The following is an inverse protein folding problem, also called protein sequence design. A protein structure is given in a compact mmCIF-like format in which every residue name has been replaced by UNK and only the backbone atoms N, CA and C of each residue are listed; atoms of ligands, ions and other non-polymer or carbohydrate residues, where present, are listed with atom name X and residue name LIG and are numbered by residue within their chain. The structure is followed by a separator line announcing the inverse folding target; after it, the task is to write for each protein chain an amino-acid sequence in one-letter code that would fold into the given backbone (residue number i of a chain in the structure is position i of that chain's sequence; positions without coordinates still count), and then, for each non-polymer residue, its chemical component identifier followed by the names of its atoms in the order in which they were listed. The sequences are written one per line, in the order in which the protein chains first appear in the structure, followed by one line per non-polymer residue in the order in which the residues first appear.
data_IF_879036407074
#
_entry.id   IF_879036407074
#
_cell.length_a   1.000
_cell.length_b   1.000
_cell.length_c   1.000
_cell.angle_alpha   90.00
_cell.angle_beta   90.00
_cell.angle_gamma   90.00
#
_symmetry.space_group_name_H-M   'P 1'
#
loop_
_entity.id
_entity.type
_entity.pdbx_description
1 polymer ?
#
# COMPACT_ATOMS: atom_id res chain seq x y z
N UNK A 1 -13.87 -8.58 12.58
CA UNK A 1 -15.00 -7.94 12.88
C UNK A 1 -15.45 -7.35 11.20
N UNK A 2 -16.90 -7.33 10.88
CA UNK A 2 -17.38 -6.48 9.94
C UNK A 2 -18.23 -5.45 10.60
N UNK A 3 -17.95 -3.99 10.06
CA UNK A 3 -18.82 -3.10 10.19
C UNK A 3 -19.06 -2.51 9.26
N UNK A 4 -20.91 -2.00 9.26
CA UNK A 4 -21.57 -1.10 8.16
C UNK A 4 -20.39 0.04 7.90
N UNK A 5 -20.97 0.39 7.24
CA UNK A 5 -20.20 2.67 6.57
C UNK A 5 -21.04 3.12 7.50
N UNK A 6 -20.37 4.24 8.31
CA UNK A 6 -20.89 5.35 9.00
C UNK A 6 -21.44 6.22 7.65
N UNK A 7 -20.83 6.54 7.39
CA UNK A 7 -21.09 7.68 5.67
C UNK A 7 -21.76 6.62 4.88
N UNK A 8 -22.62 6.39 3.85
CA UNK A 8 -22.87 5.68 2.81
C UNK A 8 -22.56 6.11 1.70
N UNK A 9 -22.27 4.85 0.32
CA UNK A 9 -22.00 5.44 -0.56
C UNK A 9 -22.67 6.44 -1.44
N UNK A 10 -23.69 6.36 -1.15
CA UNK A 10 -24.82 7.57 -1.84
C UNK A 10 -24.15 8.86 -1.14
N UNK A 11 -24.56 9.02 -0.22
CA UNK A 11 -24.14 9.83 1.17
C UNK A 11 -22.85 10.84 0.32
N UNK A 12 -21.85 10.05 0.06
CA UNK A 12 -20.78 10.44 -0.77
C UNK A 12 -21.05 10.92 -2.29
N UNK A 13 -22.07 10.63 -2.85
CA UNK A 13 -22.41 11.22 -3.98
C UNK A 13 -22.10 10.04 -5.19
N UNK A 14 -21.91 8.88 -4.65
CA UNK A 14 -21.80 7.14 -5.36
C UNK A 14 -23.15 6.76 -5.48
N UNK A 15 -23.32 6.42 -6.68
CA UNK A 15 -24.59 5.86 -6.74
C UNK A 15 -24.12 4.25 -7.41
N UNK A 16 -24.66 3.46 -6.73
CA UNK A 16 -24.90 1.98 -7.39
C UNK A 16 -25.55 1.13 -6.55
N UNK A 17 -25.78 0.19 -7.66
CA UNK A 17 -27.24 -0.84 -6.91
C UNK A 17 -26.20 -2.07 -6.44
N UNK A 18 -24.96 -2.31 -6.46
CA UNK A 18 -23.68 -2.99 -6.10
C UNK A 18 -23.98 -3.44 -4.44
N UNK A 19 -24.23 -4.99 -4.44
CA UNK A 19 -24.19 -5.62 -2.67
C UNK A 19 -22.74 -4.93 -2.52
N UNK A 20 -23.04 -4.17 -1.38
CA UNK A 20 -22.09 -3.28 -0.65
C UNK A 20 -21.44 -4.65 0.46
N UNK A 21 -19.86 -4.68 1.08
CA UNK A 21 -19.34 -5.50 1.45
C UNK A 21 -18.28 -4.95 2.18
N UNK A 22 -18.91 -3.84 3.85
CA UNK A 22 -18.22 -2.72 4.32
C UNK A 22 -17.58 -3.63 5.72
N UNK A 23 -16.23 -3.18 5.25
CA UNK A 23 -15.14 -3.50 6.56
C UNK A 23 -14.74 -4.95 6.90
N UNK A 24 -15.09 -5.71 5.98
CA UNK A 24 -14.48 -7.56 5.92
C UNK A 24 -13.36 -7.66 6.43
N UNK A 25 -13.74 -8.34 7.32
CA UNK A 25 -12.23 -9.43 7.94
C UNK A 25 -11.49 -10.36 7.17
N UNK A 26 -10.50 -10.46 7.76
CA UNK A 26 -9.50 -11.64 6.81
C UNK A 26 -9.99 -12.64 6.81
N UNK A 27 -10.64 -13.33 7.07
CA UNK A 27 -10.95 -14.69 6.86
C UNK A 27 -12.13 -14.79 5.57
N UNK A 28 -13.23 -13.84 6.03
CA UNK A 28 -14.08 -13.61 4.89
C UNK A 28 -13.97 -13.30 3.67
N UNK A 29 -12.45 -12.19 3.02
CA UNK A 29 -11.86 -11.75 2.33
C UNK A 29 -11.60 -12.87 1.92
N UNK A 30 -10.70 -14.02 1.94
CA UNK A 30 -10.20 -14.99 1.83
C UNK A 30 -11.23 -16.09 1.45
N UNK A 31 -12.21 -16.30 2.23
CA UNK A 31 -13.19 -17.04 1.33
C UNK A 31 -13.69 -16.81 0.30
N UNK A 32 -14.17 -15.21 0.21
CA UNK A 32 -14.82 -14.60 -1.36
C UNK A 32 -13.77 -14.57 -1.92
N UNK A 33 -12.71 -14.11 -1.86
CA UNK A 33 -11.19 -14.29 -3.23
C UNK A 33 -11.28 -15.55 -3.56
N UNK A 34 -11.20 -16.90 -2.56
CA UNK A 34 -11.86 -18.20 -3.49
C UNK A 34 -13.19 -17.94 -4.36
N UNK A 35 -13.76 -18.11 -3.30
CA UNK A 35 -15.00 -18.52 -4.33
C UNK A 35 -15.36 -17.74 -5.42
N UNK A 36 -14.85 -16.67 -5.53
CA UNK A 36 -15.02 -15.62 -7.05
C UNK A 36 -13.97 -15.83 -8.12
N UNK A 37 -12.98 -17.28 -7.24
CA UNK A 37 -11.76 -17.41 -8.46
C UNK A 37 -10.45 -16.42 -8.62
N UNK A 38 -10.62 -15.76 -7.37
CA UNK A 38 -9.26 -14.39 -7.24
C UNK A 38 -7.97 -15.10 -7.39
N UNK A 39 -7.74 -15.89 -6.43
CA UNK A 39 -6.59 -16.67 -6.20
C UNK A 39 -6.54 -18.06 -5.65
N UNK A 40 -5.77 -18.51 -5.02
CA UNK A 40 -5.84 -19.87 -4.57
C UNK A 40 -4.76 -20.18 -3.64
N UNK A 41 -5.23 -21.17 -2.38
CA UNK A 41 -4.55 -21.26 -1.18
C UNK A 41 -3.09 -21.74 -1.63
N UNK A 42 -1.99 -21.60 -0.52
CA UNK A 42 -0.56 -22.20 -0.70
C UNK A 42 -0.83 -23.75 0.25
N UNK A 43 -0.14 -24.03 0.35
CA UNK A 43 -0.20 -25.91 0.91
C UNK A 43 -0.18 -24.83 2.57
N UNK A 44 0.51 -23.99 2.98
CA UNK A 44 0.08 -23.60 4.21
C UNK A 44 -1.32 -22.55 4.84
N UNK A 45 -1.92 -22.23 3.98
CA UNK A 45 -2.69 -21.38 3.29
C UNK A 45 -2.77 -19.87 3.22
N UNK A 46 -1.96 -19.45 3.07
CA UNK A 46 -1.29 -17.94 2.33
C UNK A 46 -2.31 -18.23 1.27
N UNK A 47 -2.55 -16.77 0.76
CA UNK A 47 -3.62 -16.66 -0.55
C UNK A 47 -2.22 -15.90 -1.41
N UNK A 48 -2.34 -16.85 -2.43
CA UNK A 48 -1.73 -16.56 -3.42
C UNK A 48 -2.52 -16.23 -5.01
N UNK A 49 -1.73 -15.11 -5.61
CA UNK A 49 -2.60 -14.35 -6.22
C UNK A 49 -2.20 -13.92 -7.52
N UNK A 50 -2.21 -13.88 -9.05
CA UNK A 50 -2.04 -13.20 -9.78
C UNK A 50 -2.34 -11.78 -10.33
N UNK A 51 -1.12 -10.95 -10.89
CA UNK A 51 -1.71 -9.68 -11.40
C UNK A 51 -1.49 -9.15 -12.94
N UNK A 52 -1.20 -10.14 -13.63
CA UNK A 52 -1.19 -10.02 -14.96
C UNK A 52 -0.22 -9.69 -15.04
N UNK A 53 -0.13 -8.75 -16.42
CA UNK A 53 0.76 -8.12 -17.20
C UNK A 53 1.23 -6.88 -16.21
N UNK A 54 0.33 -6.22 -15.45
CA UNK A 54 1.23 -5.39 -14.16
C UNK A 54 2.21 -5.47 -13.02
N UNK A 55 3.14 -6.40 -12.97
CA UNK A 55 4.04 -6.94 -11.75
C UNK A 55 4.40 -6.04 -11.05
N UNK A 56 4.25 -4.98 -10.95
CA UNK A 56 4.44 -3.62 -10.39
C UNK A 56 4.56 -2.42 -10.95
N UNK A 57 5.02 -1.26 -10.06
CA UNK A 57 4.06 0.35 -10.24
C UNK A 57 4.20 0.39 -12.04
N UNK A 58 3.24 1.03 -12.06
CA UNK A 58 2.91 1.54 -13.90
C UNK A 58 2.83 3.58 -13.45
N UNK A 59 4.28 3.26 -13.36
CA UNK A 59 4.76 5.11 -13.14
C UNK A 59 4.69 6.23 -13.80
N UNK A 60 4.40 5.83 -14.98
CA UNK A 60 3.99 6.45 -16.35
C UNK A 60 2.59 6.61 -16.66
N UNK A 61 2.14 6.00 -15.95
CA UNK A 61 0.39 6.16 -15.66
C UNK A 61 -0.45 6.02 -15.07
N UNK A 62 0.84 7.40 -13.86
CA UNK A 62 0.03 7.91 -12.92
C UNK A 62 -0.05 9.63 -12.99
N UNK A 63 -1.05 9.85 -12.29
CA UNK A 63 -1.08 11.37 -12.92
C UNK A 63 -2.03 12.21 -12.06
N UNK A 64 -1.69 13.08 -12.06
CA UNK A 64 -2.27 14.09 -10.59
C UNK A 64 -2.77 15.29 -11.34
N UNK A 65 -3.96 15.80 -10.92
CA UNK A 65 -5.11 16.68 -11.69
C UNK A 65 -4.07 18.12 -11.15
N UNK A 66 -3.90 18.95 -12.30
CA UNK A 66 -3.43 20.04 -12.00
C UNK A 66 -4.22 21.59 -12.68
N UNK A 67 -4.56 22.02 -11.01
CA UNK A 67 -5.18 22.71 -10.71
C UNK A 67 -4.93 23.53 -10.12
N UNK A 68 -5.88 24.87 -9.15
CA UNK A 68 -5.84 25.75 -8.44
C UNK A 68 -4.62 25.34 -6.92
N UNK A 69 -4.80 24.25 -6.42
CA UNK A 69 -4.27 23.79 -5.23
C UNK A 69 -3.01 23.32 -5.67
N UNK A 70 -2.93 22.54 -6.62
CA UNK A 70 -1.41 21.86 -7.29
C UNK A 70 -0.33 22.39 -8.17
N UNK A 71 -0.84 23.41 -9.03
CA UNK A 71 -0.29 23.96 -10.28
C UNK A 71 1.33 24.35 -9.63
N UNK A 72 1.08 25.42 -8.74
CA UNK A 72 2.62 25.88 -7.47
C UNK A 72 2.86 24.96 -6.60
N UNK A 73 2.70 23.92 -6.24
CA UNK A 73 2.87 23.09 -5.04
C UNK A 73 2.94 22.00 -5.12
N UNK A 74 3.13 21.10 -7.21
CA UNK A 74 3.64 19.94 -7.11
C UNK A 74 4.66 20.03 -7.78
N UNK A 75 5.72 18.99 -7.80
CA UNK A 75 6.72 18.93 -8.81
C UNK A 75 7.04 18.34 -9.91
N UNK A 76 6.15 19.67 -10.77
CA UNK A 76 6.22 18.73 -12.68
C UNK A 76 6.94 18.53 -13.39
N UNK A 77 7.89 18.22 -12.67
CA UNK A 77 9.33 17.97 -13.56
C UNK A 77 9.14 16.45 -13.21
N UNK A 78 8.65 16.08 -12.45
CA UNK A 78 9.18 14.46 -12.28
C UNK A 78 7.54 13.46 -12.38
N UNK A 79 6.09 14.44 -12.26
CA UNK A 79 4.82 14.07 -12.10
C UNK A 79 4.38 14.29 -13.31
N UNK A 80 3.48 13.69 -14.24
CA UNK A 80 2.40 13.21 -15.04
C UNK A 80 1.14 14.37 -14.53
N UNK A 81 0.87 15.50 -15.08
CA UNK A 81 -0.48 16.20 -15.56
C UNK A 81 -1.66 15.74 -15.92
N UNK A 82 -2.88 15.96 -15.48
CA UNK A 82 -4.25 15.50 -16.00
C UNK A 82 -4.80 16.61 -15.93
N UNK A 83 -5.55 17.70 -16.66
CA UNK A 83 -6.44 18.99 -16.70
C UNK A 83 -7.71 18.36 -15.69
N UNK A 84 -8.52 19.35 -15.66
CA UNK A 84 -9.64 19.16 -14.52
C UNK A 84 -10.75 18.49 -15.18
N UNK A 85 -11.15 19.17 -16.67
CA UNK A 85 -11.74 18.73 -17.60
C UNK A 85 -11.38 16.71 -17.95
N UNK A 86 -10.07 16.86 -18.35
CA UNK A 86 -9.92 14.92 -18.14
C UNK A 86 -10.39 14.28 -17.13
N UNK A 87 -9.92 15.13 -16.35
CA UNK A 87 -10.06 13.99 -14.99
C UNK A 87 -11.60 13.82 -14.60
N UNK A 88 -12.73 14.92 -14.90
CA UNK A 88 -14.21 15.00 -14.98
C UNK A 88 -14.44 14.09 -16.16
N UNK A 89 -14.24 14.07 -17.20
CA UNK A 89 -14.26 12.89 -18.21
C UNK A 89 -14.19 11.77 -17.43
N UNK A 90 -12.94 11.16 -17.43
CA UNK A 90 -12.30 9.99 -16.23
C UNK A 90 -13.33 9.69 -15.34
N UNK A 91 -13.82 10.44 -14.37
CA UNK A 91 -14.39 10.37 -12.55
C UNK A 91 -15.59 10.23 -13.65
N UNK A 92 -16.53 10.09 -14.19
CA UNK A 92 -17.57 10.22 -14.96
C UNK A 92 -17.45 8.57 -15.32
N UNK A 93 -17.04 8.00 -16.23
CA UNK A 93 -16.77 6.74 -16.37
C UNK A 93 -16.48 5.75 -15.66
N UNK A 94 -15.49 6.26 -14.34
CA UNK A 94 -15.16 5.50 -13.50
C UNK A 94 -16.72 5.23 -12.54
N UNK A 95 -16.98 6.50 -12.80
CA UNK A 95 -18.64 6.34 -11.73
C UNK A 95 -19.86 5.73 -12.30
N UNK A 96 -20.03 5.22 -13.79
CA UNK A 96 -20.64 4.68 -14.66
C UNK A 96 -20.03 3.26 -14.40
N UNK A 97 -19.11 3.05 -14.24
CA UNK A 97 -18.20 1.69 -13.98
C UNK A 97 -18.57 0.81 -13.00
N UNK A 98 -18.73 2.19 -11.43
CA UNK A 98 -19.06 1.72 -10.53
C UNK A 98 -20.64 1.33 -10.16
N UNK A 99 -21.27 1.91 -10.77
CA UNK A 99 -22.75 1.61 -11.20
C UNK A 99 -23.07 -0.01 -12.02
N UNK A 100 -22.28 -0.31 -12.50
CA UNK A 100 -22.02 -1.39 -13.54
C UNK A 100 -21.95 -2.74 -12.83
N UNK A 101 -21.37 -2.51 -11.18
CA UNK A 101 -21.01 -3.56 -10.46
C UNK A 101 -22.26 -4.46 -9.92
N UNK A 102 -22.25 -5.43 -9.54
CA UNK A 102 -22.71 -6.22 -8.94
C UNK A 102 -22.41 -6.61 -7.12
N UNK A 103 -21.35 -6.50 -7.04
CA UNK A 103 -20.79 -6.50 -5.71
C UNK A 103 -19.34 -5.18 -5.96
N UNK A 104 -19.27 -4.68 -4.48
CA UNK A 104 -18.13 -3.64 -4.08
C UNK A 104 -17.61 -3.98 -2.77
N UNK A 105 -16.18 -4.15 -2.48
CA UNK A 105 -15.69 -4.29 -1.41
C UNK A 105 -15.25 -2.66 -0.79
N UNK A 106 -15.72 -2.73 0.39
CA UNK A 106 -15.44 -1.02 1.50
C UNK A 106 -14.54 -1.43 2.05
N UNK A 107 -13.62 -0.40 2.29
CA UNK A 107 -12.63 -0.30 3.73
C UNK A 107 -12.45 0.54 3.93
N UNK A 108 -12.99 1.37 5.28
CA UNK A 108 -12.29 2.35 6.41
C UNK A 108 -11.28 2.04 7.13
N UNK A 109 -10.12 2.99 6.41
CA UNK A 109 -8.89 2.59 7.13
C UNK A 109 -8.23 4.13 7.44
N UNK A 110 -7.08 3.75 8.06
CA UNK A 110 -5.31 5.05 8.34
C UNK A 110 -4.41 5.19 7.68
N UNK A 111 -4.38 5.69 6.83
CA UNK A 111 -3.16 6.40 6.29
C UNK A 111 -1.87 7.03 7.42
N UNK A 112 -1.17 6.34 8.30
CA UNK A 112 -0.73 7.14 9.52
C UNK A 112 -1.19 6.29 11.20
N UNK A 113 0.20 6.08 11.93
CA UNK A 113 -0.49 5.60 12.75
C UNK A 113 -0.50 6.43 14.31
N UNK A 114 0.24 7.56 13.49
CA UNK A 114 -0.13 8.81 14.79
C UNK A 114 -1.30 9.49 14.67
N UNK A 115 -2.39 9.29 15.58
CA UNK A 115 -3.49 10.17 15.53
C UNK A 115 -3.72 11.72 15.30
N UNK A 116 -2.63 12.40 15.41
CA UNK A 116 -2.94 14.09 14.85
C UNK A 116 -2.46 14.23 12.90
N UNK A 117 -1.56 13.01 12.69
CA UNK A 117 -1.07 13.20 11.78
C UNK A 117 -1.88 12.04 10.47
N UNK A 118 -2.30 11.01 11.17
CA UNK A 118 -3.22 10.26 10.41
C UNK A 118 -4.24 10.66 9.46
N UNK A 119 -4.78 10.12 8.23
CA UNK A 119 -6.11 10.16 7.41
C UNK A 119 -6.69 9.44 7.23
N UNK A 120 -7.94 10.23 7.52
CA UNK A 120 -8.89 9.01 7.11
C UNK A 120 -9.33 8.39 5.40
N UNK A 121 -9.66 7.16 5.02
CA UNK A 121 -9.28 6.44 3.59
C UNK A 121 -10.12 5.48 3.75
N UNK A 122 -10.88 5.87 2.64
CA UNK A 122 -11.72 4.85 2.38
C UNK A 122 -11.37 4.37 1.01
N UNK A 123 -11.36 3.43 0.81
CA UNK A 123 -11.27 2.22 -0.77
C UNK A 123 -12.13 1.71 -0.82
N UNK A 124 -12.71 1.53 -1.85
CA UNK A 124 -13.60 0.66 -2.76
C UNK A 124 -13.16 0.26 -4.01
N UNK A 125 -13.68 -0.92 -4.08
CA UNK A 125 -13.05 -1.55 -5.01
C UNK A 125 -13.81 -3.12 -5.50
N UNK A 126 -13.59 -3.40 -6.20
CA UNK A 126 -14.27 -4.95 -7.07
C UNK A 126 -13.86 -6.10 -6.64
N UNK A 127 -12.52 -6.07 -6.00
CA UNK A 127 -12.26 -7.40 -6.13
C UNK A 127 -11.75 -7.77 -4.07
N UNK A 128 -12.02 -8.80 -3.98
CA UNK A 128 -11.83 -9.14 -2.59
C UNK A 128 -10.69 -9.43 -2.04
N UNK A 129 -9.77 -9.63 -2.92
CA UNK A 129 -8.50 -9.64 -2.54
C UNK A 129 -7.62 -8.74 -2.62
N UNK A 130 -8.02 -7.48 -3.00
CA UNK A 130 -7.62 -6.12 -3.30
C UNK A 130 -8.10 -5.32 -1.94
N UNK A 131 -9.26 -5.80 -1.46
CA UNK A 131 -9.59 -5.23 -0.18
C UNK A 131 -9.17 -5.50 0.76
N UNK A 132 -8.52 -6.90 0.89
CA UNK A 132 -7.51 -8.04 1.37
C UNK A 132 -6.34 -7.12 1.72
N UNK A 133 -6.01 -6.86 0.70
CA UNK A 133 -4.54 -6.02 0.38
C UNK A 133 -4.33 -4.85 1.27
N UNK A 134 -5.32 -3.99 1.23
CA UNK A 134 -5.11 -2.52 1.40
C UNK A 134 -5.56 -2.69 2.98
N UNK A 135 -6.95 -3.51 3.33
CA UNK A 135 -6.96 -3.58 4.94
C UNK A 135 -5.57 -3.94 5.94
N UNK A 136 -4.92 -5.05 5.09
CA UNK A 136 -3.50 -5.49 5.56
C UNK A 136 -2.54 -4.35 5.55
N UNK A 137 -2.20 -3.90 4.53
CA UNK A 137 -1.78 -2.57 4.07
C UNK A 137 -2.01 -1.44 5.49
N UNK A 138 -2.78 -1.33 5.84
CA UNK A 138 -3.51 0.54 5.95
C UNK A 138 -3.69 0.27 7.71
N UNK A 139 -3.67 1.44 8.44
CA UNK A 139 -3.51 1.15 10.13
C UNK A 139 -5.25 0.88 9.77
N UNK A 140 -5.41 -0.18 10.79
CA UNK A 140 -6.99 -0.65 10.85
C UNK A 140 -7.79 0.08 11.98
N UNK A 141 -8.83 0.81 11.80
CA UNK A 141 -9.41 1.56 12.84
C UNK A 141 -10.33 0.21 13.67
N UNK A 142 -10.40 0.45 14.84
CA UNK A 142 -11.37 -0.07 15.95
C UNK A 142 -12.61 0.01 15.78
N UNK A 143 -13.18 -0.63 16.06
CA UNK A 143 -14.90 -0.69 16.10
C UNK A 143 -15.45 0.84 16.58
N UNK A 144 -15.36 1.31 17.46
CA UNK A 144 -15.50 2.57 18.27
C UNK A 144 -14.79 3.76 17.33
N UNK A 145 -14.06 3.46 16.43
CA UNK A 145 -13.04 4.33 15.73
C UNK A 145 -14.44 4.54 14.45
N UNK A 146 -14.94 3.12 14.11
CA UNK A 146 -15.25 3.66 12.90
C UNK A 146 -17.29 3.79 12.84
N UNK A 147 -17.25 3.90 14.46
CA UNK A 147 -18.66 4.88 14.25
C UNK A 147 -18.31 6.63 14.03
N UNK A 148 -19.14 7.09 13.23
CA UNK A 148 -18.72 8.06 12.51
C UNK A 148 -17.44 8.02 11.49
N UNK A 149 -17.15 7.03 11.41
CA UNK A 149 -16.09 7.74 10.17
C UNK A 149 -16.34 8.20 8.80
N UNK A 150 -15.91 9.20 8.75
CA UNK A 150 -15.92 10.21 7.35
C UNK A 150 -14.80 10.32 6.81
N UNK A 151 -14.46 9.81 5.97
CA UNK A 151 -13.42 9.89 5.13
C UNK A 151 -12.88 11.11 4.68
N UNK A 152 -11.46 10.99 4.38
CA UNK A 152 -11.54 12.70 4.32
C UNK A 152 -10.53 12.42 2.56
N UNK A 153 -10.09 11.16 1.93
CA UNK A 153 -9.96 10.64 0.75
C UNK A 153 -10.21 9.59 0.51
N UNK A 154 -11.17 9.16 -0.59
CA UNK A 154 -11.36 7.94 -1.45
C UNK A 154 -10.68 7.61 -2.29
N UNK A 155 -10.47 6.31 -2.55
CA UNK A 155 -9.62 5.44 -3.71
C UNK A 155 -10.79 4.79 -4.53
N UNK A 156 -11.08 4.89 -5.53
CA UNK A 156 -11.96 3.68 -6.06
C UNK A 156 -10.78 2.77 -7.32
N UNK A 157 -10.32 1.98 -6.78
CA UNK A 157 -10.00 0.98 -7.69
C UNK A 157 -10.47 0.02 -8.70
N UNK A 158 -10.66 -0.23 -9.85
CA UNK A 158 -11.33 -1.07 -10.47
C UNK A 158 -10.56 -1.52 -11.63
N UNK A 159 -9.34 -2.48 -11.32
CA UNK A 159 -8.23 -3.26 -12.57
C UNK A 159 -9.15 -3.69 -13.35
N UNK A 160 -10.71 -3.38 -14.03
CA UNK A 160 -11.31 -4.02 -14.95
C UNK A 160 -11.75 -2.82 -15.99
N UNK A 161 -11.36 -1.77 -15.39
CA UNK A 161 -11.96 -0.53 -15.99
C UNK A 161 -10.77 -0.20 -16.85
N UNK A 162 -11.11 0.25 -17.61
CA UNK A 162 -9.62 0.93 -19.28
C UNK A 162 -10.20 2.04 -19.21
N UNK A 163 -9.15 3.02 -19.64
CA UNK A 163 -9.25 4.62 -19.75
C UNK A 163 -9.42 4.61 -21.13
N UNK A 164 -9.76 5.30 -21.93
CA UNK A 164 -9.31 5.89 -23.15
C UNK A 164 -8.43 7.34 -23.28
N UNK A 165 -7.06 6.97 -23.68
CA UNK A 165 -6.44 7.96 -23.98
C UNK A 165 -7.17 9.09 -24.34
N UNK A 166 -7.73 8.78 -25.53
CA UNK A 166 -8.09 10.12 -26.00
C UNK A 166 -9.24 11.06 -25.61
N UNK A 167 -9.93 10.36 -24.96
CA UNK A 167 -11.12 10.72 -23.85
C UNK A 167 -10.87 11.32 -22.89
N UNK A 168 -9.67 10.54 -22.20
CA UNK A 168 -9.13 11.16 -20.38
C UNK A 168 -8.18 11.94 -20.90
N UNK A 169 -7.28 11.62 -21.87
CA UNK A 169 -5.79 12.51 -22.19
C UNK A 169 -4.47 12.11 -20.92
N UNK A 170 -5.13 10.53 -21.01
CA UNK A 170 -4.14 9.08 -20.27
C UNK A 170 -3.16 8.65 -21.30
N UNK A 171 -1.87 8.55 -20.55
CA UNK A 171 -1.27 7.95 -21.54
C UNK A 171 -1.47 6.40 -22.47
N UNK A 172 -1.59 5.53 -21.61
CA UNK A 172 -2.63 4.36 -21.65
C UNK A 172 -3.70 3.55 -21.64
N UNK A 173 -4.04 2.89 -21.43
CA UNK A 173 -5.81 2.23 -20.79
C UNK A 173 -5.39 2.14 -18.96
N UNK A 174 -4.54 1.95 -19.05
CA UNK A 174 -4.04 1.96 -17.65
C UNK A 174 -3.80 3.43 -17.01
N UNK A 175 -4.16 3.58 -16.04
CA UNK A 175 -4.65 5.12 -15.04
C UNK A 175 -4.51 4.60 -13.98
N UNK A 176 -3.48 5.59 -13.02
CA UNK A 176 -3.57 6.07 -11.32
C UNK A 176 -3.49 7.79 -11.08
N UNK A 177 -5.31 8.11 -11.20
CA UNK A 177 -5.18 9.61 -11.31
C UNK A 177 -5.45 10.25 -10.31
N UNK A 178 -4.48 11.05 -9.43
CA UNK A 178 -5.20 11.76 -8.09
C UNK A 178 -5.68 13.04 -8.63
N UNK A 179 -6.29 13.36 -7.73
CA UNK A 179 -7.27 14.53 -7.61
C UNK A 179 -6.81 15.11 -5.89
N UNK A 180 -6.03 15.92 -5.37
CA UNK A 180 -6.16 16.34 -4.17
C UNK A 180 -7.11 17.27 -3.79
N UNK A 181 -7.75 18.15 -4.37
CA UNK A 181 -9.06 19.08 -4.12
C UNK A 181 -10.06 18.48 -3.98
N UNK A 182 -10.71 17.51 -4.95
CA UNK A 182 -11.38 16.54 -4.50
C UNK A 182 -11.29 15.29 -3.71
N UNK A 183 -10.02 15.76 -3.30
CA UNK A 183 -9.77 14.04 -2.47
C UNK A 183 -9.96 12.55 -2.93
N UNK A 184 -10.08 12.31 -4.38
CA UNK A 184 -10.49 11.20 -5.34
C UNK A 184 -9.35 10.68 -6.07
N UNK A 185 -9.27 9.33 -5.76
CA UNK A 185 -8.37 8.86 -6.45
C UNK A 185 -8.87 7.44 -7.41
N UNK A 186 -8.08 7.75 -8.50
CA UNK A 186 -9.05 6.50 -9.36
C UNK A 186 -7.94 5.68 -9.81
N UNK A 187 -7.99 4.07 -9.96
CA UNK A 187 -7.08 3.61 -10.38
C UNK A 187 -7.37 2.28 -10.99
N UNK A 188 -7.45 2.30 -12.65
CA UNK A 188 -8.07 1.43 -13.42
C UNK A 188 -7.22 0.65 -14.54
N UNK A 189 -7.20 -0.35 -14.86
CA UNK A 189 -6.14 -1.15 -16.26
C UNK A 189 -5.16 -1.49 -15.50
N UNK A 190 -4.77 -2.11 -13.93
CA UNK A 190 -3.59 -2.70 -13.65
C UNK A 190 -4.37 -3.78 -12.47
N UNK A 191 -4.34 -5.13 -12.01
CA UNK A 191 -4.34 -5.47 -10.67
C UNK A 191 -3.22 -5.42 -9.97
N UNK A 192 -1.94 -4.40 -10.23
CA UNK A 192 -1.09 -4.52 -9.07
C UNK A 192 -1.69 -3.69 -7.72
N UNK A 193 -1.44 -4.41 -6.65
CA UNK A 193 -2.40 -3.88 -5.51
C UNK A 193 -1.18 -2.53 -5.15
N UNK A 194 -0.16 -2.95 -4.84
CA UNK A 194 0.66 -1.49 -4.73
C UNK A 194 0.30 -0.55 -4.91
N UNK A 195 -0.34 -0.11 -6.36
CA UNK A 195 -0.76 1.13 -6.19
C UNK A 195 -1.68 2.14 -5.72
N UNK A 196 -2.35 1.17 -5.12
CA UNK A 196 -3.41 1.52 -3.77
C UNK A 196 -2.31 1.82 -2.33
N UNK A 197 -1.37 1.24 -1.88
CA UNK A 197 -0.36 1.74 -0.67
C UNK A 197 -0.08 2.89 -1.26
N UNK A 198 0.83 2.83 -2.25
CA UNK A 198 1.69 3.97 -2.69
C UNK A 198 0.91 5.43 -3.13
N UNK A 199 -0.42 5.05 -3.70
CA UNK A 199 -1.25 5.98 -3.28
C UNK A 199 -1.11 6.67 -2.01
N UNK A 200 -1.74 5.88 -1.11
CA UNK A 200 -1.55 6.63 0.11
C UNK A 200 -0.45 7.45 0.70
N UNK A 201 0.64 6.62 0.61
CA UNK A 201 1.82 7.72 0.42
C UNK A 201 2.23 8.85 -0.25
N UNK A 202 1.49 8.91 -1.42
CA UNK A 202 1.50 10.16 -2.54
C UNK A 202 0.96 11.16 -1.28
N UNK A 203 -0.16 11.04 -1.37
CA UNK A 203 -1.36 11.94 -0.06
C UNK A 203 -0.57 12.59 0.99
N UNK A 204 0.14 11.72 1.86
CA UNK A 204 0.99 12.11 3.02
C UNK A 204 2.44 12.36 2.66
N UNK A 205 3.10 12.34 1.84
CA UNK A 205 4.01 12.81 1.15
C UNK A 205 3.97 14.54 0.71
N UNK A 206 2.58 14.99 0.32
CA UNK A 206 1.91 16.13 -0.13
C UNK A 206 1.26 16.92 1.17
N UNK A 207 0.36 15.85 2.11
CA UNK A 207 0.49 16.79 3.18
C UNK A 207 1.15 16.81 4.10
N UNK A 208 1.86 16.40 4.76
CA UNK A 208 2.65 16.20 6.08
C UNK A 208 3.55 17.48 5.90
N UNK A 209 4.07 17.69 5.26
CA UNK A 209 5.33 18.55 4.68
C UNK A 209 4.90 19.79 5.38
N UNK A 210 3.44 20.57 4.51
CA UNK A 210 2.79 21.35 5.48
C UNK A 210 2.36 21.82 6.50
N UNK A 211 2.68 20.65 7.68
CA UNK A 211 2.85 20.33 9.03
C UNK A 211 3.91 20.51 9.90
N UNK A 212 5.32 20.38 8.80
CA UNK A 212 6.05 20.05 9.62
C UNK A 212 6.68 18.53 9.71
N UNK A 213 6.04 17.87 9.44
CA UNK A 213 6.68 16.40 9.59
C UNK A 213 6.80 15.69 8.41
N UNK A 214 7.97 15.57 8.52
CA UNK A 214 8.93 14.89 7.23
C UNK A 214 8.38 13.47 6.87
N UNK A 215 7.96 13.43 5.93
CA UNK A 215 7.57 11.57 5.04
C UNK A 215 8.70 11.00 4.86
N UNK A 216 8.78 9.96 4.91
CA UNK A 216 10.25 9.14 4.89
C UNK A 216 9.43 7.63 4.15
N UNK A 217 10.79 7.66 3.23
CA UNK A 217 10.73 6.04 2.43
C UNK A 217 11.69 5.22 2.83
N UNK A 218 11.27 5.04 4.27
CA UNK A 218 12.20 4.31 4.96
C UNK A 218 12.06 3.13 5.81
N UNK A 219 12.94 1.99 6.24
CA UNK A 219 12.16 1.11 7.64
C UNK A 219 12.70 1.71 8.72
N UNK A 220 12.31 1.28 9.42
CA UNK A 220 12.65 2.07 10.74
C UNK A 220 12.44 0.96 12.21
N UNK A 221 12.90 0.58 13.02
CA UNK A 221 12.85 -0.25 13.83
C UNK A 221 14.04 0.73 15.39
N UNK A 222 13.46 -0.03 17.00
CA UNK A 222 13.84 0.53 18.17
C UNK A 222 15.09 -0.79 18.63
N UNK A 223 15.86 -0.24 19.30
CA UNK A 223 17.19 -0.69 19.59
C UNK A 223 16.79 -1.43 20.87
N UNK A 224 17.48 -1.93 22.14
CA UNK A 224 17.52 -2.70 23.16
C UNK A 224 17.84 -1.28 24.38
N UNK A 225 18.47 -0.04 23.92
CA UNK A 225 18.60 1.51 24.45
C UNK A 225 17.62 2.15 24.19
N UNK A 226 16.31 1.52 23.47
CA UNK A 226 15.40 2.40 23.52
C UNK A 226 15.85 3.28 21.93
N UNK A 227 16.37 3.47 21.43
CA UNK A 227 16.51 4.38 20.44
C UNK A 227 16.33 3.64 19.27
N UNK A 228 15.84 4.82 18.25
CA UNK A 228 14.97 4.43 17.17
C UNK A 228 16.02 4.90 16.15
N UNK A 229 16.11 3.74 15.35
CA UNK A 229 17.12 4.12 13.44
C UNK A 229 16.11 4.03 12.06
N UNK A 230 16.37 4.35 11.23
CA UNK A 230 15.50 4.87 10.25
C UNK A 230 16.40 4.48 9.06
N UNK A 231 16.34 4.02 8.39
CA UNK A 231 16.77 2.80 7.05
C UNK A 231 16.35 3.25 5.66
N UNK A 232 16.88 4.26 5.47
CA UNK A 232 16.50 4.86 3.78
C UNK A 232 17.22 3.95 2.40
N UNK A 233 17.22 3.98 1.36
CA UNK A 233 17.24 2.88 0.13
C UNK A 233 16.64 2.62 -0.72
N UNK A 234 16.89 2.38 -1.92
CA UNK A 234 16.20 2.10 -2.58
C UNK A 234 15.35 0.18 -2.97
N UNK A 235 14.26 -0.05 -3.51
CA UNK A 235 14.06 -1.45 -3.10
C UNK A 235 15.33 -2.50 -3.60
N UNK A 236 15.89 -3.69 -2.61
CA UNK A 236 16.83 -4.40 -2.65
C UNK A 236 18.03 -4.03 -2.45
N UNK A 237 18.36 -2.56 -1.70
CA UNK A 237 19.21 -2.42 -0.89
C UNK A 237 19.62 -2.74 0.47
N UNK A 238 18.46 -3.77 0.87
CA UNK A 238 18.95 -4.20 1.96
C UNK A 238 17.91 -3.56 3.36
N UNK A 239 17.37 -2.63 2.85
CA UNK A 239 16.28 -2.18 3.82
C UNK A 239 15.51 -3.00 4.66
N UNK A 240 14.64 -3.87 4.57
CA UNK A 240 13.60 -4.63 4.76
C UNK A 240 15.02 -5.82 5.69
N UNK A 241 15.96 -6.76 4.92
CA UNK A 241 16.74 -6.87 6.00
C UNK A 241 17.19 -6.62 6.70
N UNK A 242 17.74 -5.16 6.96
CA UNK A 242 18.49 -4.94 8.30
C UNK A 242 17.56 -4.12 9.17
N UNK A 243 16.06 -3.99 8.58
CA UNK A 243 14.96 -3.67 9.87
C UNK A 243 14.44 -4.78 10.41
N UNK A 244 14.30 -6.00 9.82
CA UNK A 244 14.05 -6.97 10.61
C UNK A 244 15.45 -7.82 11.12
N UNK A 245 15.74 -7.25 12.29
CA UNK A 245 16.70 -7.70 13.25
C UNK A 245 15.69 -8.38 14.31
N UNK A 246 15.91 -9.27 14.96
CA UNK A 246 15.08 -9.91 16.00
C UNK A 246 15.37 -9.30 17.18
N UNK A 247 16.53 -9.14 17.33
CA UNK A 247 17.10 -7.84 18.79
C UNK A 247 16.27 -6.05 18.80
N UNK A 248 15.64 -6.10 17.55
CA UNK A 248 14.74 -5.03 17.43
C UNK A 248 13.22 -4.64 17.27
N UNK A 249 13.25 -4.01 17.67
CA UNK A 249 11.60 -4.12 17.72
C UNK A 249 11.02 -3.10 16.36
N UNK A 250 10.11 -3.66 15.29
CA UNK A 250 10.47 -3.03 14.68
C UNK A 250 8.76 -2.13 14.31
N UNK A 251 9.22 -0.93 13.71
CA UNK A 251 8.32 0.21 13.60
C UNK A 251 7.60 -0.08 12.07
N UNK A 252 8.43 -0.32 11.29
CA UNK A 252 7.34 -0.95 10.06
C UNK A 252 8.62 -0.96 8.95
N UNK A 253 8.46 -1.20 7.51
CA UNK A 253 8.96 -1.97 6.51
C UNK A 253 9.54 -0.71 5.65
N UNK A 254 8.32 0.26 5.43
CA UNK A 254 8.77 0.90 3.98
C UNK A 254 8.50 2.20 3.79
N UNK A 255 7.45 2.72 5.08
CA UNK A 255 6.86 4.19 5.38
C UNK A 255 6.18 4.98 6.45
N UNK A 256 7.53 6.01 6.31
CA UNK A 256 7.48 6.24 7.43
C UNK A 256 7.01 8.30 7.86
N UNK A 257 6.49 8.87 8.87
CA UNK A 257 6.46 10.22 9.32
C UNK A 257 7.20 10.44 10.68
N UNK A 258 8.26 11.32 10.10
CA UNK A 258 8.98 11.96 11.42
C UNK A 258 8.25 13.61 11.91
N UNK A 259 7.83 13.26 13.18
CA UNK A 259 7.46 14.41 13.51
C UNK A 259 7.65 15.03 14.47
N UNK A 260 7.61 16.03 15.45
CA UNK A 260 8.38 16.41 16.87
C UNK A 260 8.26 15.35 17.95
N UNK A 261 7.66 14.76 18.15
CA UNK A 261 7.45 13.22 18.96
C UNK A 261 7.48 12.21 18.27
N UNK A 262 7.45 11.80 17.07
CA UNK A 262 7.58 10.39 16.86
C UNK A 262 8.61 10.03 15.69
N UNK A 263 8.72 8.89 15.37
CA UNK A 263 8.90 8.32 14.42
C UNK A 263 7.53 7.21 14.52
N UNK A 264 6.69 7.53 13.39
CA UNK A 264 5.49 7.21 13.13
C UNK A 264 5.46 5.92 11.52
N UNK A 265 4.79 4.82 11.85
CA UNK A 265 4.65 3.95 10.31
C UNK A 265 3.25 5.08 9.93
N UNK A 266 3.18 5.28 8.44
CA UNK A 266 2.08 5.11 7.68
C UNK A 266 1.46 3.48 7.40
N UNK A 267 1.16 2.74 7.59
CA UNK A 267 1.05 1.46 7.65
C UNK A 267 0.59 0.63 8.51
N UNK A 268 0.10 -0.64 8.34
CA UNK A 268 -0.44 -1.48 9.43
C UNK A 268 -0.09 -2.90 9.02
N UNK A 269 0.70 -3.04 8.38
CA UNK A 269 1.72 -4.25 7.81
C UNK A 269 2.65 -3.87 6.75
N UNK A 270 3.08 -5.03 6.28
CA UNK A 270 4.53 -4.85 5.39
C UNK A 270 4.00 -5.61 3.70
N UNK A 271 4.92 -5.15 2.98
CA UNK A 271 5.19 -5.65 1.69
C UNK A 271 6.53 -5.98 0.93
N UNK A 272 6.45 -7.27 1.95
CA UNK A 272 8.46 -7.67 1.18
C UNK A 272 8.21 -8.57 0.36
N UNK A 273 9.42 -8.14 -0.58
CA UNK A 273 9.52 -9.12 -1.80
C UNK A 273 9.59 -10.85 -1.49
N UNK A 274 9.58 -11.48 -2.34
CA UNK A 274 9.28 -12.66 -1.80
C UNK A 274 10.01 -13.53 -2.54
N UNK A 275 10.85 -12.61 -3.94
CA UNK A 275 11.60 -13.63 -4.52
C UNK A 275 13.23 -14.04 -3.83
N UNK A 276 13.56 -14.96 -4.21
CA UNK A 276 14.88 -15.81 -3.54
C UNK A 276 14.94 -15.98 -1.88
N UNK A 277 13.36 -15.66 -1.29
CA UNK A 277 13.13 -15.52 0.40
C UNK A 277 13.46 -17.16 1.02
N UNK A 278 14.57 -17.19 1.63
CA UNK A 278 14.73 -18.76 2.17
C UNK A 278 14.51 -18.15 3.48
N UNK A 279 14.25 -19.49 4.21
CA UNK A 279 14.11 -19.80 6.13
C UNK A 279 15.38 -19.40 6.76
N UNK A 280 16.32 -19.54 5.94
CA UNK A 280 17.94 -19.00 6.60
C UNK A 280 18.08 -17.90 6.82
N UNK A 281 18.04 -17.17 5.74
CA UNK A 281 18.34 -15.66 5.68
C UNK A 281 17.26 -14.38 6.07
N UNK A 282 15.86 -14.94 5.91
CA UNK A 282 15.30 -13.99 6.46
C UNK A 282 13.74 -14.49 7.20
N UNK A 283 14.48 -15.38 8.25
CA UNK A 283 12.98 -16.90 8.88
C UNK A 283 11.87 -15.68 9.01
N UNK A 284 11.90 -14.53 10.10
CA UNK A 284 10.62 -14.00 10.12
C UNK A 284 9.45 -13.51 9.03
N UNK A 285 10.37 -13.32 7.88
CA UNK A 285 9.47 -12.89 6.78
C UNK A 285 8.96 -14.68 6.18
N UNK A 286 10.30 -15.40 6.22
CA UNK A 286 9.39 -16.50 5.41
C UNK A 286 8.78 -17.11 6.28
N UNK A 287 8.15 -17.24 7.64
CA UNK A 287 7.03 -17.41 8.83
C UNK A 287 5.83 -17.19 8.03
N UNK A 288 5.95 -16.11 7.78
CA UNK A 288 4.24 -15.01 7.32
C UNK A 288 3.48 -15.49 5.91
N UNK A 289 4.65 -16.49 5.07
CA UNK A 289 4.32 -16.97 3.99
C UNK A 289 3.40 -18.35 4.15
N UNK A 290 3.71 -18.93 5.23
CA UNK A 290 2.99 -20.22 5.61
C UNK A 290 2.17 -19.42 6.99
N UNK A 291 1.46 -17.99 6.84
CA UNK A 291 0.36 -17.53 7.72
C UNK A 291 -0.88 -17.63 6.83
N UNK A 292 -2.30 -17.61 7.31
CA UNK A 292 -3.27 -17.66 6.84
C UNK A 292 -3.33 -15.74 6.74
N UNK A 293 -3.92 -15.52 6.03
CA UNK A 293 -4.36 -14.04 5.53
C UNK A 293 -3.17 -13.52 4.62
N UNK A 294 -1.79 -14.38 4.99
CA UNK A 294 -0.87 -13.36 4.20
C UNK A 294 -1.16 -13.33 2.64
N UNK A 295 -1.19 -12.42 1.30
CA UNK A 295 -1.64 -12.65 -0.07
C UNK A 295 0.22 -12.51 -0.50
N UNK A 296 0.15 -13.27 -1.44
CA UNK A 296 1.27 -13.53 -1.65
C UNK A 296 1.34 -13.43 -3.48
N UNK A 297 1.34 -12.00 -4.18
CA UNK A 297 1.58 -11.69 -5.63
C UNK A 297 2.39 -12.34 -6.66
N UNK A 298 2.07 -12.72 -7.15
CA UNK A 298 3.10 -13.38 -8.09
C UNK A 298 3.77 -14.38 -7.91
N UNK A 299 3.82 -15.22 -6.66
CA UNK A 299 4.59 -16.17 -6.09
C UNK A 299 4.02 -17.51 -7.11
N UNK A 300 5.06 -18.29 -7.66
CA UNK A 300 5.02 -19.50 -8.61
C UNK A 300 4.43 -20.61 -7.44
N UNK A 301 3.60 -21.63 -7.66
CA UNK A 301 3.31 -22.09 -6.99
C UNK A 301 3.04 -23.31 -7.61
N UNK A 302 3.14 -24.70 -7.32
CA UNK A 302 2.60 -26.11 -8.08
C UNK A 302 1.70 -26.33 -7.93
N UNK A 303 0.67 -26.35 -8.68
CA UNK A 303 -0.74 -26.86 -8.90
C UNK A 303 -1.09 -28.28 -7.65
N UNK A 304 -0.62 -29.08 -7.92
CA UNK A 304 -1.10 -30.50 -7.29
C UNK A 304 -0.41 -30.17 -6.02
N UNK A 305 0.90 -29.50 -5.14
CA UNK A 305 0.95 -29.54 -4.04
C UNK A 305 0.91 -28.55 -3.02
N UNK A 306 0.62 -27.31 -3.96
CA UNK A 306 0.51 -26.14 -3.86
C UNK A 306 2.02 -25.74 -2.84
N UNK A 307 2.71 -26.11 -2.96
CA UNK A 307 4.20 -25.73 -2.27
C UNK A 307 4.76 -24.40 -3.44
N UNK A 308 5.22 -23.34 -2.58
CA UNK A 308 5.72 -22.26 -3.23
C UNK A 308 6.86 -22.22 -3.79
N UNK A 309 7.22 -22.12 -5.05
CA UNK A 309 8.60 -21.91 -5.52
C UNK A 309 9.07 -20.18 -5.45
N UNK A 310 10.35 -19.96 -4.26
CA UNK A 310 10.58 -17.98 -4.31
C UNK A 310 11.63 -18.23 -5.13
N UNK A 311 12.29 -19.11 -5.89
CA UNK A 311 13.45 -19.07 -6.66
C UNK A 311 12.91 -18.83 -8.42
N UNK A 312 11.54 -19.18 -8.69
CA UNK A 312 11.19 -19.31 -9.80
C UNK A 312 10.46 -17.07 -10.02
N UNK A 313 11.27 -16.89 -11.14
CA UNK A 313 11.23 -15.42 -11.04
C UNK A 313 9.57 -15.68 -12.70
N UNK A 314 9.22 -17.24 -13.25
CA UNK A 314 8.96 -16.88 -14.32
C UNK A 314 7.21 -15.64 -14.65
N UNK A 315 6.51 -15.39 -13.42
CA UNK A 315 5.83 -14.29 -13.08
C UNK A 315 6.20 -13.15 -13.11
N UNK A 316 7.02 -13.01 -11.88
CA UNK A 316 7.72 -11.61 -11.83
C UNK A 316 8.71 -11.97 -11.41
N UNK A 317 10.23 -11.24 -11.40
CA UNK A 317 11.07 -10.64 -10.35
C UNK A 317 10.77 -9.75 -9.07
N UNK A 318 9.75 -9.07 -9.02
CA UNK A 318 8.75 -8.23 -8.46
C UNK A 318 7.87 -9.07 -7.48
N UNK A 319 7.72 -10.66 -7.27
CA UNK A 319 7.36 -11.31 -6.09
C UNK A 319 7.05 -10.46 -5.23
N UNK A 320 5.91 -10.49 -4.47
CA UNK A 320 5.43 -9.80 -3.68
C UNK A 320 4.48 -10.41 -2.28
N UNK A 321 5.21 -10.24 -0.85
CA UNK A 321 3.61 -10.95 0.43
C UNK A 321 3.74 -9.34 1.06
N UNK A 322 2.32 -9.50 1.19
CA UNK A 322 1.62 -8.47 2.08
C UNK A 322 0.70 -9.30 3.44
N UNK A 323 1.63 -9.34 4.53
CA UNK A 323 0.92 -9.82 6.05
C UNK A 323 0.59 -8.85 6.93
N UNK A 324 0.05 -8.43 7.18
CA UNK A 324 -0.22 -7.70 8.74
C UNK A 324 1.25 -7.90 9.90
N UNK A 325 1.77 -6.31 10.41
CA UNK A 325 2.89 -6.24 11.02
C UNK A 325 2.93 -7.68 12.46
N UNK A 326 1.80 -6.86 13.00
CA UNK A 326 1.99 -8.14 13.84
C UNK A 326 1.96 -9.62 13.84
N UNK A 327 2.56 -10.32 12.12
CA UNK A 327 2.67 -11.42 11.86
C UNK A 327 4.20 -11.26 12.26
N UNK A 328 5.29 -10.19 12.76
CA UNK A 328 6.22 -9.99 12.83
C UNK A 328 6.06 -10.12 14.29
N UNK A 329 7.08 -10.99 14.89
CA UNK A 329 6.92 -11.30 16.33
C UNK A 329 7.82 -10.13 17.29
N UNK A 330 8.55 -9.29 16.79
CA UNK A 330 8.83 -8.42 17.66
C UNK A 330 8.85 -7.15 16.85
N UNK A 331 7.42 -5.80 17.36
CA UNK A 331 6.85 -5.16 16.39
C UNK A 331 6.66 -4.00 17.46
N UNK A 332 6.38 -2.62 17.02
CA UNK A 332 5.79 -1.70 18.35
C UNK A 332 4.38 -1.94 18.11
N UNK A 333 4.31 -2.20 19.38
CA UNK A 333 2.65 -1.94 19.33
C UNK A 333 1.80 -1.19 19.06
N UNK A 334 2.09 0.34 19.05
CA UNK A 334 1.87 0.97 18.52
C UNK A 334 1.53 1.70 17.33
N UNK A 335 2.99 0.82 16.63
CA UNK A 335 3.60 1.49 15.40
C UNK A 335 4.28 2.64 15.42
N UNK A 336 4.51 3.16 16.36
CA UNK A 336 5.59 4.41 16.58
C UNK A 336 7.30 4.13 17.50
N UNK A 337 7.17 5.13 17.71
CA UNK A 337 9.07 5.06 18.01
C UNK A 337 9.44 6.47 18.41
N UNK A 338 10.59 6.56 19.50
CA UNK A 338 11.10 8.06 20.07
C UNK A 338 11.55 8.31 18.69
N UNK A 339 11.56 9.21 18.32
CA UNK A 339 12.40 10.26 17.32
C UNK A 339 13.96 9.83 17.06
N UNK A 340 14.18 9.66 15.81
CA UNK A 340 15.51 8.88 15.55
C UNK A 340 16.90 9.28 15.90
N UNK A 341 17.94 8.40 16.52
CA UNK A 341 18.82 8.61 16.99
C UNK A 341 19.91 8.42 15.79
N UNK A 342 19.50 7.62 15.05
CA UNK A 342 20.44 6.98 13.60
C UNK A 342 19.64 7.25 12.61
N UNK A 343 20.59 7.60 11.66
CA UNK A 343 19.78 7.77 10.23
C UNK A 343 20.68 7.08 9.20
N UNK A 344 20.33 5.93 8.65
CA UNK A 344 21.13 4.93 7.86
C UNK A 344 20.49 5.36 6.59
N UNK A 345 21.33 5.27 5.74
CA UNK A 345 21.45 5.68 4.13
C UNK A 345 22.32 4.57 3.45
N UNK A 346 21.18 3.39 3.15
CA UNK A 346 21.60 2.04 2.52
C UNK A 346 21.97 2.31 0.83
N UNK A 347 23.02 2.11 0.32
CA UNK A 347 23.61 2.25 -1.21
C UNK A 347 23.96 0.78 -1.43
N UNK A 348 23.41 0.57 -2.81
CA UNK A 348 24.08 -0.91 -3.45
C UNK A 348 24.83 -0.13 -4.72
N UNK A 349 26.34 -0.03 -4.17
CA UNK A 349 27.17 0.57 -5.07
C UNK A 349 27.79 -0.69 -5.93
N UNK A 350 26.87 -0.53 -7.32
CA UNK A 350 27.69 -1.54 -8.44
C UNK A 350 28.99 -1.06 -9.05
N UNK A 351 29.32 0.01 -8.43
CA UNK A 351 30.80 0.57 -8.96
C UNK A 351 32.31 -0.10 -7.99
N UNK A 352 31.54 -0.50 -6.65
CA UNK A 352 32.48 -0.88 -5.87
C UNK A 352 33.73 0.32 -5.21
N UNK A 353 32.98 1.36 -5.21
CA UNK A 353 33.93 2.86 -4.74
C UNK A 353 33.45 3.46 -3.38
N UNK A 354 32.36 3.63 -3.11
CA UNK A 354 31.93 3.51 -1.27
C UNK A 354 32.70 2.71 -0.66
N UNK A 355 32.86 3.09 1.07
CA UNK A 355 33.40 2.71 1.50
C UNK A 355 32.08 1.92 2.46
N UNK A 356 32.01 0.39 2.69
CA UNK A 356 31.27 0.08 3.51
C UNK A 356 30.48 0.78 4.52
N UNK A 357 31.02 1.78 5.16
CA UNK A 357 30.18 2.48 6.13
C UNK A 357 30.93 4.06 5.91
N UNK A 358 30.61 4.75 6.33
CA UNK A 358 30.65 6.26 6.24
C UNK A 358 29.88 7.05 7.37
N UNK A 359 30.58 7.64 8.19
CA UNK A 359 29.93 8.82 8.79
C UNK A 359 29.31 9.60 8.39
N UNK A 360 28.55 10.28 7.84
CA UNK A 360 28.30 11.84 7.21
C UNK A 360 28.24 13.19 8.07
N UNK A 361 28.20 14.28 7.62
CA UNK A 361 28.21 15.60 8.38
C UNK A 361 26.53 15.73 7.88
N UNK A 362 25.96 16.77 8.61
CA UNK A 362 24.71 17.39 8.10
C UNK A 362 24.67 18.16 6.85
N UNK A 363 25.98 18.23 6.43
CA UNK A 363 25.83 18.94 4.75
C UNK A 363 26.37 17.45 4.00
#
# INVERSE_FOLDING_TARGET
MTAPLSTSLAQQGIQTSAIIHPNLGTAQLVEQAIDNGEGRLSKYGSLVVETGKHTGRSAKDKFIVRDGETEDTVWWDNNASINPEQFAALKEDFLKAVGEKDTLYVADLYGGSQPEHRVKVRVINELAWHNLFIRTLLCRPTADELEGFAPEYTIIDLPSFRADPARHGTRSETVVAVNLTEKLILIGGTRYAGEMKKSVFGVLNYLLPTKGVMPMHCSANIGPDGKTAVFFGLSGTGKTTLSADASRTLIGDDEHGWSDTAVFNFEGGCYAKMIRLSEEAEPEIYATTRMFGTVLENVVMDEKTRELDFDDNSLAENTRGAYPIDYIPNTSEENLGPVPSNVVMLTADAFGVLPPIARLTPD
#
